data_IF_484524628741
#
_entry.id   IF_484524628741
#
_cell.length_a   1.000
_cell.length_b   1.000
_cell.length_c   1.000
_cell.angle_alpha   90.00
_cell.angle_beta   90.00
_cell.angle_gamma   90.00
#
_symmetry.space_group_name_H-M   'P 1'
#
loop_
_entity.id
_entity.type
_entity.pdbx_description
1 polymer ?
#
# COMPACT_ATOMS: atom_id res chain seq x y z
N UNK A 1 8.06 35.28 13.87
CA UNK A 1 7.16 35.35 12.46
C UNK A 1 7.01 33.90 12.85
N UNK A 2 5.38 33.68 12.99
CA UNK A 2 5.09 32.06 13.12
C UNK A 2 4.37 31.72 12.00
N UNK A 3 4.96 30.49 11.66
CA UNK A 3 4.02 29.84 10.63
C UNK A 3 3.00 29.15 11.24
N UNK A 4 1.93 29.45 10.73
CA UNK A 4 0.40 29.13 11.44
C UNK A 4 0.68 27.87 10.38
N UNK A 5 0.96 26.24 10.88
CA UNK A 5 0.21 25.71 10.09
C UNK A 5 -1.03 25.03 10.07
N UNK A 6 -1.34 25.74 8.16
CA UNK A 6 -2.82 25.51 8.34
C UNK A 6 -3.46 23.54 8.26
N UNK A 7 -4.35 23.34 9.41
CA UNK A 7 -4.17 22.09 9.56
C UNK A 7 -5.69 22.00 8.62
N UNK A 8 -5.33 21.87 7.29
CA UNK A 8 -6.59 21.43 6.42
C UNK A 8 -6.28 20.04 6.70
N UNK A 9 -7.81 19.48 7.84
CA UNK A 9 -7.94 18.46 8.05
C UNK A 9 -8.79 18.05 6.51
N UNK A 10 -8.07 17.26 5.84
CA UNK A 10 -8.96 17.08 4.39
C UNK A 10 -9.93 16.06 4.22
N UNK A 11 -10.97 16.25 4.86
CA UNK A 11 -12.30 15.81 5.20
C UNK A 11 -12.83 15.72 3.34
N UNK A 12 -12.47 14.67 2.96
CA UNK A 12 -12.73 14.48 1.54
C UNK A 12 -14.62 14.92 1.38
N UNK A 13 -15.30 15.64 1.45
CA UNK A 13 -16.53 16.26 1.14
C UNK A 13 -17.23 15.48 0.13
N UNK A 14 -15.89 15.04 -0.87
CA UNK A 14 -17.62 14.26 -2.27
C UNK A 14 -15.95 13.45 -2.48
N UNK A 15 -16.34 12.42 -1.45
CA UNK A 15 -15.79 10.78 -2.10
C UNK A 15 -16.66 9.64 -2.13
N UNK A 16 -16.75 9.33 -3.74
CA UNK A 16 -18.02 7.96 -3.96
C UNK A 16 -17.50 6.63 -2.89
N UNK A 17 -18.57 6.06 -1.91
CA UNK A 17 -19.09 5.35 -1.50
C UNK A 17 -19.27 4.39 -2.43
N UNK A 18 -18.72 3.15 -2.36
CA UNK A 18 -19.66 1.99 -3.18
C UNK A 18 -20.79 1.82 -2.38
N UNK A 19 -22.31 1.52 -2.53
CA UNK A 19 -23.63 1.61 -2.24
C UNK A 19 -23.71 0.24 -2.08
N UNK A 20 -23.27 -0.53 -3.08
CA UNK A 20 -23.38 -2.29 -2.45
C UNK A 20 -21.83 -3.00 -2.94
N UNK A 21 -21.67 -4.44 -2.41
CA UNK A 21 -20.99 -5.32 -2.67
C UNK A 21 -20.31 -5.51 -4.14
N UNK A 22 -21.33 -5.87 -4.65
CA UNK A 22 -21.44 -5.69 -6.34
C UNK A 22 -20.43 -4.44 -6.71
N UNK A 23 -20.42 -3.32 -6.70
CA UNK A 23 -19.90 -1.57 -7.04
C UNK A 23 -18.31 -1.78 -6.65
N UNK A 24 -18.05 -2.30 -4.83
CA UNK A 24 -16.95 -2.28 -4.51
C UNK A 24 -16.10 -3.39 -5.45
N UNK A 25 -16.77 -4.81 -5.88
CA UNK A 25 -15.91 -5.72 -6.78
C UNK A 25 -15.67 -4.85 -7.97
N UNK A 26 -16.24 -3.71 -8.52
CA UNK A 26 -16.54 -3.79 -9.87
C UNK A 26 -15.58 -2.44 -9.60
N UNK A 27 -15.18 -1.81 -8.54
CA UNK A 27 -14.30 -0.91 -8.46
C UNK A 27 -12.36 -1.49 -8.09
N UNK A 28 -12.27 -2.65 -7.53
CA UNK A 28 -11.08 -3.69 -7.33
C UNK A 28 -10.80 -4.22 -8.78
N UNK A 29 -11.89 -4.40 -9.61
CA UNK A 29 -11.33 -5.01 -11.16
C UNK A 29 -10.94 -3.94 -12.13
N UNK A 30 -11.54 -2.17 -11.45
CA UNK A 30 -10.56 -1.77 -11.92
C UNK A 30 -9.14 -1.14 -11.80
N UNK A 31 -8.45 -1.81 -10.43
CA UNK A 31 -7.89 -1.30 -10.43
C UNK A 31 -6.51 -1.76 -10.96
N UNK A 32 -5.32 -1.14 -11.31
CA UNK A 32 -4.23 -1.41 -11.93
C UNK A 32 -3.53 -2.79 -11.25
N UNK A 33 -2.93 -3.51 -12.30
CA UNK A 33 -2.48 -5.30 -11.88
C UNK A 33 -1.37 -5.08 -11.86
N UNK A 34 -0.58 -4.70 -12.56
CA UNK A 34 0.74 -4.46 -12.68
C UNK A 34 1.48 -3.01 -12.89
N UNK A 35 2.67 -3.00 -12.99
CA UNK A 35 3.29 -1.57 -12.50
C UNK A 35 3.29 -0.97 -13.90
N UNK A 36 2.72 -1.71 -15.29
CA UNK A 36 2.74 -0.85 -16.47
C UNK A 36 1.37 -0.61 -16.26
N UNK A 37 0.74 -0.86 -15.56
CA UNK A 37 -1.08 -0.64 -15.79
C UNK A 37 -0.91 0.60 -14.92
N UNK A 38 -0.42 0.92 -13.73
CA UNK A 38 -0.31 1.88 -13.19
C UNK A 38 0.14 3.34 -13.71
N UNK A 39 -0.70 4.17 -14.37
CA UNK A 39 -0.97 5.63 -14.83
C UNK A 39 -0.29 6.50 -13.79
N UNK A 40 0.55 7.50 -14.43
CA UNK A 40 1.11 8.91 -13.93
C UNK A 40 2.34 8.09 -13.34
N UNK A 41 2.25 9.09 -11.95
CA UNK A 41 3.83 8.69 -11.23
C UNK A 41 4.56 8.62 -11.78
N UNK A 42 5.41 8.31 -13.23
CA UNK A 42 6.19 7.79 -13.75
C UNK A 42 7.79 7.91 -13.25
N UNK A 43 8.22 8.90 -12.13
CA UNK A 43 9.63 8.50 -11.59
C UNK A 43 9.11 7.43 -10.31
N UNK A 44 8.28 7.15 -9.82
CA UNK A 44 8.09 5.97 -8.90
C UNK A 44 8.10 4.71 -8.85
N UNK A 45 7.22 4.84 -10.58
CA UNK A 45 7.36 3.21 -11.26
C UNK A 45 8.53 3.12 -11.79
N UNK A 46 9.44 3.85 -12.47
CA UNK A 46 10.84 3.97 -12.74
C UNK A 46 11.88 3.24 -11.60
N UNK A 47 11.43 4.06 -10.52
CA UNK A 47 12.26 3.34 -9.36
C UNK A 47 12.51 1.88 -9.03
N UNK A 48 10.69 1.80 -8.61
CA UNK A 48 10.18 0.30 -7.82
C UNK A 48 10.24 -0.73 -9.72
N UNK A 49 10.52 -0.52 -10.36
CA UNK A 49 10.68 -1.22 -11.54
C UNK A 49 11.98 -1.88 -11.55
N UNK A 50 12.80 -0.84 -11.04
CA UNK A 50 14.27 -1.36 -11.08
C UNK A 50 14.60 -1.85 -9.58
N UNK A 51 14.12 -2.03 -8.65
CA UNK A 51 13.81 -2.29 -7.84
C UNK A 51 13.72 -3.78 -7.47
N UNK A 52 12.15 -4.03 -8.29
CA UNK A 52 11.81 -5.31 -8.29
C UNK A 52 12.38 -5.98 -9.19
N UNK A 53 12.84 -5.56 -10.47
CA UNK A 53 13.74 -6.83 -11.42
C UNK A 53 15.32 -7.16 -10.46
N UNK A 54 15.96 -6.23 -9.74
CA UNK A 54 16.70 -6.45 -9.37
C UNK A 54 16.81 -7.67 -8.10
N UNK A 55 15.35 -7.39 -6.96
CA UNK A 55 15.20 -8.31 -6.75
C UNK A 55 14.55 -9.74 -6.86
N UNK A 56 13.84 -9.58 -7.87
CA UNK A 56 13.38 -10.80 -8.70
C UNK A 56 14.61 -11.30 -9.09
N UNK A 57 15.60 -10.94 -9.57
CA UNK A 57 17.33 -11.53 -9.84
C UNK A 57 17.93 -12.13 -9.34
N UNK A 58 17.72 -11.99 -7.75
CA UNK A 58 18.82 -11.84 -6.75
C UNK A 58 17.83 -13.87 -6.36
N UNK A 59 16.19 -13.64 -6.27
CA UNK A 59 15.46 -14.51 -5.42
C UNK A 59 15.33 -14.05 -4.42
N UNK A 60 15.49 -12.75 -4.02
CA UNK A 60 15.27 -12.05 -2.66
C UNK A 60 13.85 -11.00 -2.16
N UNK A 61 13.52 -11.34 -0.94
CA UNK A 61 12.15 -10.33 -1.14
C UNK A 61 13.08 -8.39 -1.23
N UNK A 62 11.79 -8.10 -1.45
CA UNK A 62 11.98 -6.48 -2.06
C UNK A 62 12.02 -6.04 -0.82
N UNK A 63 13.10 -4.77 -0.80
CA UNK A 63 13.70 -4.37 0.40
C UNK A 63 12.00 -3.31 0.94
N UNK A 64 12.17 -2.91 2.30
CA UNK A 64 10.84 -2.34 2.90
C UNK A 64 10.52 -0.90 2.17
N UNK A 65 9.26 -0.71 1.72
CA UNK A 65 9.15 0.25 0.97
C UNK A 65 7.90 1.37 2.04
N UNK A 66 8.26 2.60 1.96
CA UNK A 66 7.16 3.52 2.53
C UNK A 66 6.66 4.27 1.41
N UNK A 67 5.44 3.91 1.26
CA UNK A 67 4.49 4.82 0.82
C UNK A 67 4.30 6.15 1.13
N UNK A 68 4.38 7.17 0.70
CA UNK A 68 3.39 8.12 1.56
C UNK A 68 2.90 9.34 0.69
N UNK A 69 1.28 10.18 0.87
CA UNK A 69 1.16 11.00 0.44
C UNK A 69 -0.09 10.74 0.83
N UNK A 70 -0.84 12.27 0.42
CA UNK A 70 -2.81 12.42 0.50
C UNK A 70 -3.74 10.93 0.12
N UNK A 71 -4.74 10.60 1.03
CA UNK A 71 -5.47 9.94 0.60
C UNK A 71 -5.87 9.62 -1.14
N UNK A 72 -6.40 8.26 -1.68
CA UNK A 72 -6.50 8.06 -3.03
C UNK A 72 -5.48 8.08 -4.02
N UNK A 73 -4.40 8.60 -3.57
CA UNK A 73 -2.71 8.18 -4.53
C UNK A 73 -2.44 6.79 -4.91
N UNK A 74 -3.32 5.83 -4.76
CA UNK A 74 -3.42 4.23 -5.05
C UNK A 74 -2.25 4.04 -4.47
N UNK A 75 -2.10 4.76 -2.83
CA UNK A 75 -1.02 3.42 -2.36
C UNK A 75 -1.50 2.34 -2.42
N UNK A 76 -2.75 1.91 -1.65
CA UNK A 76 -3.16 0.48 -1.59
C UNK A 76 -3.00 0.04 -2.72
N UNK A 77 -3.28 0.19 -3.93
CA UNK A 77 -3.19 -0.11 -5.36
C UNK A 77 -1.74 -1.20 -5.78
N UNK A 78 -0.37 0.14 -5.40
CA UNK A 78 0.71 -0.32 -5.20
C UNK A 78 1.28 -1.40 -4.31
N UNK A 79 0.19 -1.50 -3.43
CA UNK A 79 0.80 -3.04 -2.22
C UNK A 79 0.99 -4.20 -3.02
N UNK A 80 -0.40 -4.22 -3.69
CA UNK A 80 -1.22 -5.08 -4.15
C UNK A 80 -0.48 -5.30 -6.01
N UNK A 81 -0.06 -4.44 -6.63
CA UNK A 81 0.76 -4.51 -7.79
C UNK A 81 2.39 -4.88 -7.02
N UNK A 82 2.89 -4.65 -6.09
CA UNK A 82 4.31 -5.02 -5.49
C UNK A 82 4.46 -6.04 -5.28
N UNK A 83 2.78 -6.86 -4.60
CA UNK A 83 2.84 -8.37 -4.32
C UNK A 83 2.65 -9.30 -5.52
N UNK A 84 2.01 -9.06 -6.84
CA UNK A 84 2.30 -9.51 -7.95
C UNK A 84 2.73 -9.57 -8.79
N UNK A 85 3.78 -8.04 -8.61
CA UNK A 85 5.07 -8.52 -9.28
C UNK A 85 6.11 -8.98 -8.78
N UNK A 86 5.78 -9.32 -7.84
CA UNK A 86 6.88 -9.97 -7.00
C UNK A 86 6.21 -11.71 -7.03
N UNK A 87 5.35 -12.36 -7.31
CA UNK A 87 4.68 -13.53 -7.54
C UNK A 87 4.34 -14.16 -5.70
N UNK A 88 3.94 -13.30 -4.95
CA UNK A 88 4.14 -13.52 -3.65
C UNK A 88 2.65 -13.35 -3.05
N UNK A 89 1.77 -13.55 -1.93
CA UNK A 89 1.57 -13.39 -0.94
C UNK A 89 1.12 -11.80 -0.56
N UNK A 90 0.01 -11.11 -0.43
CA UNK A 90 -0.11 -9.73 0.18
C UNK A 90 -0.70 -9.97 1.94
N UNK A 91 -0.37 -9.42 2.67
CA UNK A 91 -1.21 -9.87 3.55
C UNK A 91 -1.46 -7.91 3.90
N UNK A 92 -2.47 -7.40 4.29
CA UNK A 92 -3.14 -6.08 4.48
C UNK A 92 -3.60 -6.08 6.09
N UNK A 93 -3.22 -5.00 6.68
CA UNK A 93 -3.42 -4.38 7.74
C UNK A 93 -3.30 -3.11 8.27
N UNK A 94 -4.10 -2.45 9.00
CA UNK A 94 -3.83 -0.96 9.38
C UNK A 94 -3.11 -0.82 10.42
N UNK A 95 -2.49 0.30 11.06
CA UNK A 95 -1.70 1.19 12.17
C UNK A 95 -3.04 0.59 13.48
N UNK A 96 -4.38 1.67 13.36
CA UNK A 96 -5.11 1.13 13.89
C UNK A 96 -5.14 0.06 14.71
N UNK A 97 -5.41 -1.17 13.75
CA UNK A 97 -5.96 -2.34 14.06
C UNK A 97 -4.40 -3.10 15.10
N UNK A 98 -2.86 -2.96 14.92
CA UNK A 98 -2.25 -3.37 15.51
C UNK A 98 -2.18 -1.85 16.39
N UNK A 99 -3.20 -2.82 17.41
CA UNK A 99 -2.96 -1.76 18.81
C UNK A 99 -2.24 -2.38 20.23
N UNK A 100 -1.25 -3.40 20.29
CA UNK A 100 -0.63 -4.33 21.00
C UNK A 100 0.27 -5.25 20.31
N UNK A 101 1.93 -5.01 20.90
CA UNK A 101 2.97 -5.43 20.51
C UNK A 101 2.61 -7.09 20.09
N UNK A 102 1.59 -7.83 20.75
CA UNK A 102 1.06 -9.21 20.51
C UNK A 102 0.55 -9.36 19.10
N UNK A 103 -0.30 -8.11 18.74
CA UNK A 103 -1.00 -8.50 17.66
C UNK A 103 0.45 -8.12 16.29
N UNK A 104 0.96 -7.75 16.35
CA UNK A 104 2.09 -7.56 15.25
C UNK A 104 3.24 -8.69 15.24
N UNK A 105 3.27 -9.45 16.60
CA UNK A 105 4.28 -10.32 16.64
C UNK A 105 3.27 -11.99 16.39
N UNK A 106 2.18 -11.60 15.98
CA UNK A 106 0.92 -12.82 15.74
C UNK A 106 1.33 -12.33 14.11
N UNK A 107 1.01 -11.23 13.43
CA UNK A 107 0.90 -11.15 12.15
C UNK A 107 2.47 -11.71 11.51
N UNK A 108 3.61 -11.29 11.95
CA UNK A 108 5.05 -12.05 11.62
C UNK A 108 4.94 -13.18 11.73
N UNK A 109 4.54 -13.94 12.60
CA UNK A 109 4.53 -15.51 12.47
C UNK A 109 4.28 -16.17 11.65
N UNK A 110 3.08 -15.81 11.00
CA UNK A 110 2.35 -15.94 10.02
C UNK A 110 2.32 -15.30 8.89
N UNK A 111 3.27 -14.92 8.43
CA UNK A 111 3.86 -14.89 7.32
C UNK A 111 5.08 -15.61 6.59
N UNK A 112 4.49 -16.13 5.52
CA UNK A 112 5.46 -17.20 4.22
C UNK A 112 6.85 -16.07 4.07
N UNK A 113 7.50 -16.67 3.65
CA UNK A 113 8.67 -16.18 2.49
C UNK A 113 8.37 -15.38 1.96
N UNK A 114 9.10 -13.89 1.77
CA UNK A 114 8.82 -13.15 1.34
C UNK A 114 7.75 -12.67 0.38
N UNK A 115 6.59 -13.05 1.60
CA UNK A 115 5.25 -11.87 1.73
C UNK A 115 5.16 -10.81 1.86
N UNK A 116 4.64 -10.13 1.23
CA UNK A 116 4.26 -8.67 1.19
C UNK A 116 3.35 -8.34 2.59
N UNK A 117 3.89 -7.37 3.28
CA UNK A 117 2.85 -7.09 4.68
C UNK A 117 2.54 -5.89 4.49
N UNK A 118 1.51 -5.24 4.24
CA UNK A 118 1.14 -3.73 3.78
C UNK A 118 0.50 -3.78 4.79
N UNK A 119 0.74 -2.36 5.52
CA UNK A 119 0.32 -1.36 7.22
C UNK A 119 -0.18 -0.47 6.45
N UNK A 120 -1.64 -0.52 6.13
CA UNK A 120 -2.01 1.34 5.78
C UNK A 120 -2.12 1.97 7.35
N UNK A 121 -2.11 3.79 7.11
CA UNK A 121 -2.14 4.34 8.27
C UNK A 121 -0.79 3.97 9.25
N UNK A 122 0.52 3.20 8.80
CA UNK A 122 1.24 2.88 9.66
C UNK A 122 1.94 3.87 10.70
N UNK A 123 1.38 5.31 10.42
CA UNK A 123 1.75 6.58 11.52
C UNK A 123 0.85 6.64 12.76
N UNK A 124 -0.08 5.94 12.84
CA UNK A 124 -1.00 5.25 13.61
C UNK A 124 -0.54 4.23 14.94
N UNK A 125 0.63 3.51 14.32
CA UNK A 125 0.99 2.33 15.05
C UNK A 125 1.46 3.42 16.79
N UNK A 126 1.01 2.51 17.74
CA UNK A 126 0.73 3.63 19.13
C UNK A 126 2.90 2.77 20.01
#
# INVERSE_FOLDING_TARGET
MSIQHDQLSATRLIAPQPQTPQEEAIERALRPKTLNDYVGQARIREQLGIFIQAARQRDEPLDHVLLFGPPGLGKTTLAHILAQEMGVNLRQTSGPVLERAGDLAALLTNLERQDVLFIDEIHRLS
#
